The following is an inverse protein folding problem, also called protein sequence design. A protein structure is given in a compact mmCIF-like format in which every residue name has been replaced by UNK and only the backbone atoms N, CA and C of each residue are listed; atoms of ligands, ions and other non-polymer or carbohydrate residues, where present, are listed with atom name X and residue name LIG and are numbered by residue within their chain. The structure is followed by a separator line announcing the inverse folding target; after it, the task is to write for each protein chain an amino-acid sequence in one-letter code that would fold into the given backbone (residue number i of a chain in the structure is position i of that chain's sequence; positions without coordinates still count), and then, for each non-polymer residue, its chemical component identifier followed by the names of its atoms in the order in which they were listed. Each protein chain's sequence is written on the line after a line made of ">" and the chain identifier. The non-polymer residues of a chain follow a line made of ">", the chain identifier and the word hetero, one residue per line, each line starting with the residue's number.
data_IF_034026905623
#
_entry.id   IF_034026905623
#
_cell.length_a   1.000
_cell.length_b   1.000
_cell.length_c   1.000
_cell.angle_alpha   90.00
_cell.angle_beta   90.00
_cell.angle_gamma   90.00
#
_symmetry.space_group_name_H-M   'P 1'
#
loop_
_entity.id
_entity.type
_entity.pdbx_description
1 polymer ?
#
# COMPACT_ATOMS: atom_id res chain seq x y z
N UNK A 1 2.67 -12.42 7.00
CA UNK A 1 2.42 -11.39 7.24
C UNK A 1 2.09 -10.20 6.42
N UNK A 2 1.10 -9.84 5.94
CA UNK A 2 1.13 -8.58 5.20
C UNK A 2 0.73 -7.15 6.15
N UNK A 3 1.53 -6.08 6.13
CA UNK A 3 1.47 -4.81 6.34
C UNK A 3 0.58 -3.95 5.76
N UNK A 4 -0.63 -3.39 6.03
CA UNK A 4 -0.88 -2.59 5.30
C UNK A 4 -0.27 -1.05 5.60
N UNK A 5 -0.53 -0.07 5.16
CA UNK A 5 0.28 0.90 5.67
C UNK A 5 -0.91 2.12 4.52
N UNK A 6 -1.61 3.44 5.72
CA UNK A 6 -2.50 4.37 5.23
C UNK A 6 -1.55 5.39 6.37
N UNK A 7 -1.14 6.53 5.22
CA UNK A 7 -1.00 8.10 5.66
C UNK A 7 -1.93 8.46 5.52
N UNK A 8 -3.24 8.95 6.92
CA UNK A 8 -4.22 9.64 7.43
C UNK A 8 -3.55 11.40 6.78
N UNK A 9 -3.61 11.50 5.90
CA UNK A 9 -3.89 12.81 5.42
C UNK A 9 -4.68 14.06 5.55
N UNK A 10 -5.84 13.17 4.80
CA UNK A 10 -7.49 13.77 4.84
C UNK A 10 -8.18 13.29 6.43
N UNK A 11 -9.72 13.69 6.09
CA UNK A 11 -10.43 13.57 7.48
C UNK A 11 -10.72 11.64 7.88
N UNK A 12 -10.61 11.99 9.19
CA UNK A 12 -10.80 10.51 9.72
C UNK A 12 -11.73 9.44 9.57
N UNK A 13 -13.29 10.05 8.98
CA UNK A 13 -13.94 9.43 8.30
C UNK A 13 -13.31 8.18 7.31
N UNK A 14 -12.63 8.86 6.42
CA UNK A 14 -11.87 7.79 5.33
C UNK A 14 -11.16 6.96 6.44
N UNK A 15 -10.81 6.63 6.82
CA UNK A 15 -10.14 5.29 8.18
C UNK A 15 -11.38 4.47 8.33
N UNK A 16 -12.36 4.86 8.46
CA UNK A 16 -13.15 4.10 9.11
C UNK A 16 -13.78 3.19 8.25
N UNK A 17 -13.78 4.14 6.70
CA UNK A 17 -14.50 2.88 5.30
C UNK A 17 -13.15 2.14 5.01
N UNK A 18 -12.17 2.51 4.90
CA UNK A 18 -10.61 1.80 4.81
C UNK A 18 -11.06 0.85 5.76
N UNK A 19 -11.06 0.68 7.30
CA UNK A 19 -10.91 -0.60 7.92
C UNK A 19 -12.06 -1.63 7.67
N UNK A 20 -13.25 -0.93 7.58
CA UNK A 20 -14.49 -2.12 6.80
C UNK A 20 -13.86 -2.64 5.63
N UNK A 21 -13.36 -2.11 4.73
CA UNK A 21 -12.67 -2.83 3.80
C UNK A 21 -11.67 -3.49 4.03
N UNK A 22 -10.79 -3.42 4.59
CA UNK A 22 -9.73 -4.74 5.02
C UNK A 22 -10.42 -5.80 6.02
N UNK A 23 -11.36 -4.65 7.34
CA UNK A 23 -11.89 -6.15 8.02
C UNK A 23 -12.74 -7.28 7.42
N UNK A 24 -13.32 -6.80 6.49
CA UNK A 24 -13.70 -7.82 5.40
C UNK A 24 -12.92 -8.89 4.67
N UNK A 25 -11.71 -8.54 4.60
CA UNK A 25 -10.55 -9.35 3.87
C UNK A 25 -9.99 -10.61 4.62
N UNK A 26 -10.26 -12.38 4.22
CA UNK A 26 -9.76 -12.86 5.16
C UNK A 26 -8.53 -13.46 5.00
N UNK A 27 -7.25 -12.24 5.33
CA UNK A 27 -5.74 -12.56 5.45
C UNK A 27 -5.43 -12.31 6.35
N UNK A 28 -3.85 -12.28 6.55
CA UNK A 28 -3.47 -11.95 8.10
C UNK A 28 -2.69 -10.86 7.55
N UNK A 29 -3.01 -9.88 8.08
CA UNK A 29 -2.99 -8.28 8.47
C UNK A 29 -2.29 -7.48 9.61
N UNK A 30 -1.33 -6.83 9.86
CA UNK A 30 -1.20 -5.62 10.39
C UNK A 30 -1.22 -4.22 9.79
N UNK A 31 -2.34 -3.53 10.59
CA UNK A 31 -2.30 -2.39 9.57
C UNK A 31 -1.78 -1.19 10.20
N UNK A 32 -0.94 -0.39 9.54
CA UNK A 32 -0.15 1.09 10.11
C UNK A 32 -1.17 2.11 9.53
N UNK A 33 -1.72 3.00 10.49
CA UNK A 33 -2.16 4.45 10.14
C UNK A 33 -1.30 5.56 10.71
N UNK A 34 -0.51 5.79 9.44
CA UNK A 34 0.68 7.57 9.75
C UNK A 34 0.06 8.34 9.90
N UNK A 35 -0.19 9.09 11.17
CA UNK A 35 -0.60 10.09 11.12
C UNK A 35 -0.26 11.34 11.94
N UNK A 36 -0.70 12.71 11.79
CA UNK A 36 -0.06 13.84 12.53
C UNK A 36 -0.73 13.51 14.25
N UNK A 37 -0.17 14.27 15.19
CA UNK A 37 -0.57 13.91 16.68
C UNK A 37 -2.37 14.62 16.51
N UNK A 38 -2.59 15.72 16.29
CA UNK A 38 -4.21 16.32 16.12
C UNK A 38 -5.01 15.45 15.50
N UNK A 39 -4.70 14.72 14.03
CA UNK A 39 -5.66 13.71 13.51
C UNK A 39 -5.65 12.49 14.98
N UNK A 40 -4.51 11.84 15.13
CA UNK A 40 -4.33 10.55 15.80
C UNK A 40 -5.52 10.72 17.33
N UNK A 41 -5.47 11.88 17.81
CA UNK A 41 -6.54 12.33 18.96
C UNK A 41 -8.22 12.10 18.58
N UNK A 42 -8.22 12.16 17.25
CA UNK A 42 -9.96 12.25 16.91
C UNK A 42 -9.88 10.99 16.19
N UNK A 43 -9.16 9.88 16.14
CA UNK A 43 -9.42 8.58 16.00
C UNK A 43 -9.70 7.64 16.85
N UNK A 44 -10.99 7.31 17.25
CA UNK A 44 -11.43 5.79 18.02
C UNK A 44 -10.66 4.67 18.13
N UNK A 45 -9.39 4.59 18.81
CA UNK A 45 -8.52 3.51 18.55
C UNK A 45 -9.50 2.09 18.71
N UNK A 46 -10.34 2.21 19.38
CA UNK A 46 -10.61 0.47 20.28
C UNK A 46 -11.41 -0.17 19.11
N UNK A 47 -11.89 0.94 17.96
CA UNK A 47 -12.50 0.10 17.19
C UNK A 47 -11.49 -0.81 16.08
N UNK A 48 -10.78 -0.32 15.73
CA UNK A 48 -9.71 -0.80 14.96
C UNK A 48 -8.44 -2.03 15.23
N UNK A 49 -8.78 -2.94 15.23
CA UNK A 49 -8.40 -4.70 15.26
C UNK A 49 -7.40 -4.89 14.64
N UNK A 50 -6.15 -5.39 14.89
CA UNK A 50 -4.94 -5.67 14.34
C UNK A 50 -3.93 -4.38 13.70
N UNK A 51 -4.62 -3.03 14.27
CA UNK A 51 -3.96 -1.61 14.05
C UNK A 51 -3.16 -0.77 15.02
N UNK A 52 -2.31 -0.35 14.46
CA UNK A 52 -1.08 0.61 15.31
C UNK A 52 -1.47 1.71 14.73
N UNK A 53 -1.29 2.88 15.16
CA UNK A 53 -1.37 4.31 14.84
C UNK A 53 0.29 4.75 14.89
N UNK A 54 1.18 5.51 14.34
CA UNK A 54 2.43 6.08 14.46
C UNK A 54 1.90 7.44 13.84
N UNK A 55 2.01 7.98 15.07
CA UNK A 55 2.42 9.37 14.96
C UNK A 55 3.77 10.17 14.85
N UNK A 56 3.62 10.67 13.65
CA UNK A 56 4.70 11.16 12.58
C UNK A 56 4.59 12.72 13.48
N UNK A 57 5.79 13.25 13.21
CA UNK A 57 6.17 14.17 13.77
C UNK A 57 6.10 15.32 12.79
N UNK A 58 5.44 17.31 12.42
CA UNK A 58 5.43 17.60 11.16
C UNK A 58 4.42 17.32 10.47
N UNK A 59 4.39 18.22 9.51
CA UNK A 59 3.48 17.75 8.02
C UNK A 59 3.50 16.58 7.71
N UNK A 60 2.27 16.14 7.66
CA UNK A 60 1.56 14.66 6.80
C UNK A 60 1.54 14.82 5.26
N UNK A 61 2.69 14.02 4.48
CA UNK A 61 2.16 13.89 3.28
C UNK A 61 2.42 12.59 2.97
N UNK A 62 1.62 11.69 1.53
CA UNK A 62 1.32 10.85 1.75
C UNK A 62 2.67 9.81 1.86
N UNK A 63 3.89 10.27 0.84
CA UNK A 63 5.36 10.35 1.03
C UNK A 63 6.04 10.12 2.22
N UNK A 64 5.89 11.11 2.71
CA UNK A 64 7.00 11.60 4.00
C UNK A 64 6.11 10.33 5.15
N UNK A 65 4.51 9.68 5.22
CA UNK A 65 4.27 8.78 6.29
C UNK A 65 4.76 7.40 5.73
N UNK A 66 4.48 6.89 4.73
CA UNK A 66 5.44 5.80 3.97
C UNK A 66 6.85 5.76 4.32
N UNK A 67 7.52 6.87 4.22
CA UNK A 67 8.98 6.51 4.44
C UNK A 67 9.25 6.91 5.83
N UNK A 68 8.31 7.59 6.61
CA UNK A 68 8.25 7.46 8.40
C UNK A 68 8.01 5.54 8.57
N UNK A 69 7.29 5.43 8.20
CA UNK A 69 6.78 3.66 8.36
C UNK A 69 8.05 2.91 8.34
N UNK A 70 8.53 2.92 7.09
CA UNK A 70 9.71 2.37 7.22
C UNK A 70 11.02 2.75 8.16
N UNK A 71 10.61 3.94 8.28
CA UNK A 71 12.26 4.09 9.36
C UNK A 71 11.84 3.66 10.63
N UNK A 72 10.71 3.40 10.98
CA UNK A 72 10.35 3.40 12.82
C UNK A 72 10.04 1.65 12.82
N UNK A 73 9.38 1.21 11.73
CA UNK A 73 9.30 -0.16 11.93
C UNK A 73 10.27 -0.84 11.32
N UNK A 74 10.86 -2.30 11.94
CA UNK A 74 11.90 -2.97 11.39
C UNK A 74 11.24 -3.99 10.32
N UNK A 75 11.98 -4.58 9.60
CA UNK A 75 12.41 -5.51 8.90
C UNK A 75 11.90 -6.45 9.36
N UNK A 76 10.97 -7.69 9.43
CA UNK A 76 10.91 -9.07 9.42
C UNK A 76 10.12 -10.14 8.93
N UNK A 77 10.52 -9.65 7.49
CA UNK A 77 10.13 -10.40 6.43
C UNK A 77 8.71 -10.22 5.48
N UNK A 78 7.95 -9.18 5.81
CA UNK A 78 7.06 -9.12 6.03
C UNK A 78 6.44 -8.46 4.39
N UNK A 79 5.27 -8.46 4.04
CA UNK A 79 4.93 -8.05 3.04
C UNK A 79 4.37 -6.30 3.24
N UNK A 80 4.27 -5.62 2.43
CA UNK A 80 4.03 -4.20 2.82
C UNK A 80 3.16 -3.67 1.77
N UNK A 81 2.25 -3.65 1.83
CA UNK A 81 1.04 -2.63 0.66
C UNK A 81 0.67 -1.79 1.38
N UNK A 82 0.83 -0.10 0.59
CA UNK A 82 0.39 1.16 0.78
C UNK A 82 -1.48 0.70 0.14
N UNK A 83 -2.34 1.37 1.11
CA UNK A 83 -3.59 1.75 1.05
C UNK A 83 -3.65 3.62 1.08
N UNK A 84 -3.68 4.09 0.25
CA UNK A 84 -4.43 5.73 0.73
C UNK A 84 -5.43 5.67 0.91
N UNK A 85 -5.23 6.82 1.84
CA UNK A 85 -6.70 7.28 2.89
C UNK A 85 -8.05 7.05 1.99
N UNK A 86 -7.92 7.37 0.70
CA UNK A 86 -8.96 7.99 0.13
C UNK A 86 -9.29 6.33 -1.03
N UNK A 87 -8.67 5.75 -0.88
CA UNK A 87 -8.50 3.91 -1.23
C UNK A 87 -9.31 3.03 -0.89
N UNK A 88 -10.09 2.09 -1.15
CA UNK A 88 -10.61 1.10 -0.33
C UNK A 88 -10.03 -0.54 -0.69
N UNK A 89 -9.64 -1.58 -0.10
CA UNK A 89 -9.27 -2.71 -0.54
C UNK A 89 -10.80 -3.25 -1.40
N UNK A 90 -10.47 -4.57 -1.99
CA UNK A 90 -11.04 -5.29 -3.03
C UNK A 90 -11.43 -6.35 -2.27
N UNK A 91 -12.41 -7.06 -2.33
CA UNK A 91 -12.74 -8.63 -1.62
C UNK A 91 -11.55 -9.34 -2.54
N UNK A 92 -11.45 -9.26 -3.68
CA UNK A 92 -10.21 -10.02 -4.43
C UNK A 92 -9.18 -9.92 -3.70
N UNK A 93 -8.69 -9.01 -3.09
CA UNK A 93 -7.33 -8.89 -2.72
C UNK A 93 -7.14 -10.48 -1.75
N UNK A 94 -8.26 -11.16 -0.80
CA UNK A 94 -8.16 -12.74 -0.66
C UNK A 94 -7.58 -13.42 -1.37
N UNK A 95 -7.58 -13.16 -3.08
CA UNK A 95 -6.67 -14.14 -3.63
C UNK A 95 -5.55 -14.04 -4.05
N UNK A 96 -4.78 -12.55 -3.37
CA UNK A 96 -3.53 -12.76 -3.34
C UNK A 96 -2.70 -13.07 -1.82
N UNK A 97 -2.16 -14.22 -2.06
CA UNK A 97 -1.43 -15.40 -1.13
C UNK A 97 -0.13 -15.42 -1.32
N UNK A 98 0.74 -14.03 -0.72
CA UNK A 98 2.08 -13.89 -0.80
C UNK A 98 3.27 -14.77 -0.07
N UNK A 99 2.60 -15.30 0.36
CA UNK A 99 2.78 -16.70 1.27
C UNK A 99 3.28 -17.93 0.21
N UNK A 100 2.40 -17.86 -0.97
CA UNK A 100 2.82 -19.04 -1.99
C UNK A 100 3.79 -18.54 -2.54
N UNK A 101 4.30 -17.59 -2.84
CA UNK A 101 5.62 -17.35 -3.57
C UNK A 101 6.85 -17.53 -3.18
N UNK A 102 7.78 -18.01 -4.29
CA UNK A 102 8.99 -18.19 -4.16
C UNK A 102 9.27 -17.18 -2.98
N UNK A 103 10.49 -17.54 -2.35
CA UNK A 103 11.48 -16.63 -1.36
C UNK A 103 12.20 -15.63 -2.32
N UNK A 104 12.66 -15.68 -3.49
CA UNK A 104 12.69 -14.87 -4.57
C UNK A 104 12.27 -13.74 -4.72
N UNK A 105 10.62 -14.17 -4.85
CA UNK A 105 9.81 -13.34 -5.12
C UNK A 105 9.60 -11.79 -4.16
N UNK A 106 10.27 -10.49 -4.60
CA UNK A 106 10.22 -9.75 -4.09
C UNK A 106 9.06 -7.90 -4.27
N UNK A 107 8.36 -8.71 -5.09
CA UNK A 107 7.54 -7.54 -5.75
C UNK A 107 5.92 -8.43 -6.32
N UNK A 108 4.66 -7.99 -6.36
CA UNK A 108 3.35 -8.59 -6.80
C UNK A 108 3.00 -7.80 -6.85
N UNK A 109 2.78 -7.49 -7.94
CA UNK A 109 1.76 -6.52 -8.99
C UNK A 109 0.58 -7.16 -9.09
N UNK A 110 -0.65 -6.16 -8.72
CA UNK A 110 -2.26 -6.29 -8.85
C UNK A 110 -2.67 -5.05 -9.65
N UNK A 111 -4.31 -5.52 -9.97
CA UNK A 111 -4.94 -4.32 -10.84
C UNK A 111 -5.32 -3.41 -9.59
N UNK A 112 -6.21 -2.02 -10.13
CA UNK A 112 -7.10 -1.68 -8.96
C UNK A 112 -7.89 -1.16 -10.16
N UNK A 113 -9.74 -0.52 -9.43
CA UNK A 113 -10.54 -0.44 -10.19
C UNK A 113 -10.81 1.12 -9.93
N UNK A 114 -10.73 1.49 -10.96
CA UNK A 114 -11.25 3.49 -10.90
C UNK A 114 -12.68 3.16 -10.93
N UNK A 115 -13.20 4.36 -10.45
CA UNK A 115 -14.87 5.24 -10.56
C UNK A 115 -15.38 4.63 -12.06
N UNK A 116 -14.45 4.62 -12.76
CA UNK A 116 -15.05 4.36 -14.25
C UNK A 116 -15.89 2.84 -14.93
N UNK A 117 -15.52 1.91 -13.47
CA UNK A 117 -15.69 0.41 -13.83
C UNK A 117 -14.04 -0.18 -14.25
N UNK A 118 -13.12 0.70 -15.30
CA UNK A 118 -12.17 0.36 -15.40
C UNK A 118 -10.94 -0.36 -14.82
N UNK A 119 -10.45 -1.22 -14.99
CA UNK A 119 -9.55 -1.89 -13.94
C UNK A 119 -7.87 -1.13 -15.09
N UNK A 120 -7.10 -0.80 -14.16
CA UNK A 120 -5.73 -0.71 -14.11
C UNK A 120 -5.25 -1.90 -13.79
N UNK A 121 -4.59 -2.59 -15.23
CA UNK A 121 -3.48 -3.48 -14.69
C UNK A 121 -1.97 -3.34 -15.35
N UNK A 122 -1.32 -3.46 -14.71
CA UNK A 122 0.32 -3.92 -15.39
C UNK A 122 0.40 -4.77 -16.32
N UNK A 123 0.47 -4.74 -17.48
CA UNK A 123 0.87 -5.86 -18.71
C UNK A 123 1.94 -6.71 -18.73
N UNK A 124 2.85 -6.14 -17.96
CA UNK A 124 4.48 -6.39 -18.02
C UNK A 124 5.32 -5.86 -17.05
N UNK A 125 6.46 -6.68 -16.76
CA UNK A 125 7.46 -6.19 -15.79
C UNK A 125 8.08 -4.12 -15.82
N UNK A 126 8.40 -4.50 -17.38
CA UNK A 126 8.83 -2.84 -18.20
C UNK A 126 7.93 -2.39 -17.92
N UNK A 127 6.79 -2.27 -17.92
CA UNK A 127 5.38 -1.44 -17.80
C UNK A 127 5.50 -0.81 -16.19
N UNK A 128 6.03 -1.41 -15.05
CA UNK A 128 5.90 -1.01 -13.48
C UNK A 128 7.04 0.30 -14.00
N UNK A 129 5.70 1.38 -14.41
CA UNK A 129 7.17 2.43 -14.83
C UNK A 129 6.08 3.88 -14.47
N UNK A 130 7.10 4.82 -13.83
CA UNK A 130 6.51 6.55 -13.87
C UNK A 130 5.36 6.47 -14.61
N UNK A 131 3.92 7.14 -13.59
CA UNK A 131 2.55 7.01 -14.63
C UNK A 131 1.83 5.88 -14.86
N UNK A 132 2.35 5.24 -14.61
CA UNK A 132 1.55 3.41 -15.14
C UNK A 132 1.12 2.69 -13.73
N UNK A 133 1.54 2.79 -12.89
CA UNK A 133 1.41 2.15 -11.13
C UNK A 133 1.15 3.18 -10.54
N UNK A 134 0.25 2.57 -9.57
CA UNK A 134 0.20 3.38 -8.50
C UNK A 134 0.15 2.63 -7.15
N UNK A 135 -0.15 3.64 -5.82
CA UNK A 135 0.41 2.56 -4.45
C UNK A 135 -0.45 1.24 -4.90
N UNK A 136 -1.99 1.72 -4.97
CA UNK A 136 -3.16 0.16 -4.50
C UNK A 136 -2.45 -0.71 -6.07
N UNK A 137 -1.43 -0.57 -6.43
CA UNK A 137 -1.47 -1.90 -7.32
C UNK A 137 -0.23 -2.57 -6.99
N UNK A 138 0.47 -2.69 -6.06
CA UNK A 138 1.33 -3.22 -5.58
C UNK A 138 2.18 -3.54 -4.34
N UNK A 139 2.55 -5.13 -4.25
CA UNK A 139 3.12 -5.45 -2.40
C UNK A 139 4.62 -5.29 -2.77
N UNK A 140 5.06 -4.95 -1.60
CA UNK A 140 6.70 -5.64 -1.84
C UNK A 140 7.47 -6.07 -0.59
N UNK A 141 8.22 -7.30 -0.59
CA UNK A 141 8.91 -7.03 0.79
C UNK A 141 9.54 -6.82 1.50
N UNK A 142 9.65 -5.95 2.41
CA UNK A 142 10.19 -4.97 3.40
C UNK A 142 11.42 -4.99 3.02
N UNK A 143 12.07 -6.34 3.18
CA UNK A 143 13.27 -6.51 2.91
C UNK A 143 14.17 -5.84 1.34
N UNK A 144 13.04 -5.73 0.35
CA UNK A 144 14.03 -5.44 -0.92
C UNK A 144 13.43 -3.73 -1.15
N UNK A 145 12.94 -3.46 0.41
CA UNK A 145 13.02 -1.50 0.17
C UNK A 145 14.09 -1.27 0.39
N UNK A 146 15.05 -1.76 1.43
CA UNK A 146 16.50 -1.48 1.84
C UNK A 146 16.41 -0.21 2.12
N UNK A 147 16.97 0.91 1.49
CA UNK A 147 17.06 2.61 2.11
C UNK A 147 16.53 3.20 1.06
N UNK A 148 15.65 2.53 -0.13
CA UNK A 148 14.99 3.28 -0.68
C UNK A 148 14.05 4.06 0.09
N UNK A 149 13.52 4.87 -0.57
CA UNK A 149 12.40 5.85 0.21
C UNK A 149 11.10 6.37 -1.60
N UNK A 150 10.44 6.89 -0.98
CA UNK A 150 9.46 7.83 -1.48
C UNK A 150 9.82 8.91 -1.91
N UNK A 151 9.89 9.17 -3.15
CA UNK A 151 10.37 10.83 -3.60
C UNK A 151 9.13 11.87 -3.18
N UNK A 152 9.63 13.02 -2.95
CA UNK A 152 8.40 13.99 -2.45
C UNK A 152 7.64 14.83 -3.64
N UNK A 153 7.60 13.98 -4.46
CA UNK A 153 7.08 14.23 -5.91
C UNK A 153 5.61 13.91 -5.94
N UNK A 154 4.69 14.89 -6.80
CA UNK A 154 3.83 13.97 -7.51
C UNK A 154 4.33 12.99 -8.25
N UNK A 155 3.37 11.55 -8.35
CA UNK A 155 3.78 10.52 -8.35
C UNK A 155 5.12 9.89 -8.08
N UNK A 156 5.76 10.12 -6.75
CA UNK A 156 6.31 9.28 -6.09
C UNK A 156 6.13 7.99 -5.98
N UNK A 157 5.20 7.38 -6.20
CA UNK A 157 4.67 5.94 -5.53
C UNK A 157 5.05 5.55 -7.46
N UNK A 158 5.15 5.44 -8.60
CA UNK A 158 5.48 5.23 -10.14
C UNK A 158 7.00 4.88 -9.50
N UNK A 159 7.81 6.06 -8.95
CA UNK A 159 9.06 6.20 -9.07
C UNK A 159 9.85 4.95 -8.23
N UNK A 160 8.99 5.00 -6.87
CA UNK A 160 9.22 4.18 -6.19
C UNK A 160 9.70 2.99 -6.71
N UNK A 161 8.14 2.37 -7.21
CA UNK A 161 7.71 0.78 -7.51
C UNK A 161 8.82 0.68 -8.83
N UNK A 162 9.22 1.73 -9.74
CA UNK A 162 10.17 1.56 -10.89
C UNK A 162 11.59 1.02 -10.13
N UNK A 163 12.13 1.69 -9.48
CA UNK A 163 13.31 1.64 -8.54
C UNK A 163 13.45 0.07 -7.96
N UNK A 164 12.23 0.12 -7.49
CA UNK A 164 11.98 -1.47 -6.80
C UNK A 164 12.29 -2.54 -8.02
N UNK A 165 11.63 -2.52 -8.95
CA UNK A 165 11.64 -3.11 -10.43
C UNK A 165 12.71 -3.40 -10.92
N UNK A 166 13.74 -2.45 -10.60
CA UNK A 166 15.20 -2.87 -11.39
C UNK A 166 15.94 -2.90 -10.39
N UNK A 167 16.11 -2.62 -8.85
CA UNK A 167 16.61 -3.98 -7.99
C UNK A 167 16.51 -5.21 -8.05
N UNK A 168 15.06 -5.35 -8.11
CA UNK A 168 14.63 -6.47 -8.30
C UNK A 168 14.82 -7.78 -9.11
N UNK A 169 15.04 -7.21 -10.49
CA UNK A 169 15.30 -7.49 -11.91
C UNK A 169 16.83 -7.98 -11.82
N UNK A 170 17.85 -6.89 -11.63
CA UNK A 170 19.37 -6.65 -11.51
C UNK A 170 20.02 -7.94 -10.27
N UNK A 171 18.90 -7.98 -9.24
CA UNK A 171 19.46 -9.37 -8.35
C UNK A 171 18.55 -10.55 -8.71
N UNK A 172 18.37 -10.54 -10.32
CA UNK A 172 17.92 -12.18 -10.17
C UNK A 172 16.89 -12.85 -9.16
N UNK A 173 15.77 -11.52 -8.73
CA UNK A 173 14.88 -11.94 -7.97
C UNK A 173 13.83 -11.92 -9.19
N UNK A 174 11.92 -11.99 -8.39
CA UNK A 174 11.27 -12.08 -9.10
C UNK A 174 10.02 -11.55 -8.90
N UNK A 175 9.27 -10.84 -9.75
CA UNK A 175 8.41 -9.94 -9.70
C UNK A 175 7.03 -10.83 -10.00
N UNK A 176 6.07 -10.98 -9.57
CA UNK A 176 4.94 -11.42 -10.28
C UNK A 176 4.04 -10.31 -10.29
N UNK A 177 3.31 -11.04 -11.44
CA UNK A 177 2.07 -10.03 -11.92
C UNK A 177 0.95 -10.40 -11.95
N UNK A 178 -0.68 -10.48 -11.59
CA UNK A 178 -1.56 -11.10 -10.97
C UNK A 178 -3.03 -10.13 -11.63
N UNK A 179 -3.54 -10.60 -12.52
CA UNK A 179 -4.79 -10.41 -12.98
C UNK A 179 -6.04 -10.41 -11.93
N UNK A 180 -5.55 -9.71 -10.61
CA UNK A 180 -6.23 -9.72 -9.71
C UNK A 180 -6.54 -8.32 -8.97
N UNK A 181 -7.71 -7.59 -8.69
CA UNK A 181 -8.02 -6.57 -8.82
C UNK A 181 -8.09 -5.88 -7.06
N UNK A 182 -7.02 -5.73 -6.53
CA UNK A 182 -6.87 -5.52 -5.58
C UNK A 182 -7.44 -4.24 -4.31
N UNK A 183 -7.89 -3.11 -5.23
CA UNK A 183 -8.04 -2.50 -4.78
C UNK A 183 -9.24 -0.97 -5.74
N UNK A 184 -10.05 -0.17 -4.83
CA UNK A 184 -10.44 0.66 -5.65
C UNK A 184 -9.76 2.14 -5.13
N UNK A 185 -9.58 2.56 -6.58
CA UNK A 185 -9.07 3.86 -6.64
C UNK A 185 -9.86 4.98 -6.06
N UNK A 186 -9.36 5.68 -5.46
CA UNK A 186 -9.84 6.93 -4.99
C UNK A 186 -11.37 6.59 -4.88
N UNK A 187 -12.30 5.34 -4.38
CA UNK A 187 -13.12 5.25 -4.26
C UNK A 187 -14.12 6.26 -3.26
N UNK A 188 -13.47 6.47 -2.26
CA UNK A 188 -14.54 7.34 -1.12
C UNK A 188 -14.52 8.67 -1.66
N UNK A 189 -14.21 8.85 -2.67
CA UNK A 189 -14.49 10.33 -3.29
C UNK A 189 -15.16 9.81 -4.36
N UNK A 190 -15.97 9.24 -5.01
CA UNK A 190 -16.82 8.81 -5.90
C UNK A 190 -18.30 9.11 -5.58
N UNK A 191 -19.02 9.46 -6.60
CA UNK A 191 -20.13 9.96 -6.76
C UNK A 191 -21.15 8.89 -6.72
N UNK A 192 -21.96 8.97 -5.37
CA UNK A 192 -23.07 7.53 -6.20
C UNK A 192 -24.38 8.26 -6.93
#
# INVERSE_FOLDING_TARGET
>A
MIHIVTCLSRTPDFIDRAYESIKALNINYQWYIVTTADKALSLNYSKYKNTTIIVKPGQMAMHTGVNYYYDVIPDQGQWVYVLDDDNLMHINFNLVEPHTYSPKCDMIVVGQQQETREIRYVDGIFNIAIQKIDNGQFLVRRKAVGPLRYWPIYRGDGYFASEIRILTYESGRDIAILPVVASYYNRQTWKE
#
